data_IF_055996516190
#
_entry.id   IF_055996516190
#
_cell.length_a   1.000
_cell.length_b   1.000
_cell.length_c   1.000
_cell.angle_alpha   90.00
_cell.angle_beta   90.00
_cell.angle_gamma   90.00
#
_symmetry.space_group_name_H-M   'P 1'
#
loop_
_entity.id
_entity.type
_entity.pdbx_description
1 polymer ?
#
# COMPACT_ATOMS: atom_id res chain seq x y z
N UNK A 1 6.35 -36.77 40.59
CA UNK A 1 6.81 -37.08 39.52
C UNK A 1 8.28 -36.72 39.86
N UNK A 2 8.74 -35.93 40.51
CA UNK A 2 11.15 -35.93 40.47
C UNK A 2 11.17 -36.96 41.90
N UNK A 3 10.03 -36.78 42.78
CA UNK A 3 10.34 -37.71 43.66
C UNK A 3 10.24 -39.12 43.60
N UNK A 4 9.55 -39.27 42.53
CA UNK A 4 8.88 -41.06 42.04
C UNK A 4 10.17 -41.33 41.22
N UNK A 5 10.98 -40.42 40.51
CA UNK A 5 11.61 -40.90 39.98
C UNK A 5 13.36 -41.34 40.31
N UNK A 6 13.65 -40.12 41.27
CA UNK A 6 14.41 -40.48 42.39
C UNK A 6 14.18 -41.50 43.04
N UNK A 7 13.05 -41.85 43.76
CA UNK A 7 12.95 -42.92 44.22
C UNK A 7 13.39 -44.32 43.48
N UNK A 8 12.55 -44.40 42.42
CA UNK A 8 12.92 -45.28 41.22
C UNK A 8 14.26 -45.62 40.73
N UNK A 9 15.20 -44.88 40.71
CA UNK A 9 16.27 -44.93 40.42
C UNK A 9 17.09 -45.51 42.00
N UNK A 10 16.93 -44.82 43.31
CA UNK A 10 17.23 -45.62 44.23
C UNK A 10 16.90 -46.79 44.89
N UNK A 11 16.05 -47.73 44.30
CA UNK A 11 15.43 -48.64 43.94
C UNK A 11 15.79 -49.63 42.94
N UNK A 12 16.48 -49.21 41.64
CA UNK A 12 16.94 -49.82 40.99
C UNK A 12 18.28 -49.57 41.39
N UNK A 13 18.80 -49.43 41.86
CA UNK A 13 20.50 -48.81 42.70
C UNK A 13 20.17 -50.83 43.86
N UNK A 14 19.61 -50.48 44.70
CA UNK A 14 19.14 -51.90 45.22
C UNK A 14 19.36 -53.10 44.56
N UNK A 15 18.33 -52.92 44.00
CA UNK A 15 18.18 -54.16 42.38
C UNK A 15 19.53 -54.91 42.49
N UNK A 16 20.06 -53.71 41.83
CA UNK A 16 21.21 -53.72 40.63
C UNK A 16 22.23 -54.35 41.69
N UNK A 17 22.50 -54.07 43.23
CA UNK A 17 23.46 -54.22 44.31
C UNK A 17 23.14 -55.41 44.17
N UNK A 18 21.98 -56.33 44.45
CA UNK A 18 21.93 -57.79 44.68
C UNK A 18 22.36 -58.78 44.07
N UNK A 19 22.75 -58.02 42.90
CA UNK A 19 22.86 -58.94 41.26
C UNK A 19 24.15 -59.95 42.18
N UNK A 20 23.93 -61.21 41.72
CA UNK A 20 25.70 -62.04 41.79
C UNK A 20 26.50 -61.46 41.47
N UNK A 21 28.05 -61.67 41.45
CA UNK A 21 28.93 -60.77 40.70
C UNK A 21 29.60 -61.79 40.03
N UNK A 22 29.34 -62.98 40.08
CA UNK A 22 29.38 -64.07 39.32
C UNK A 22 28.52 -65.15 39.22
N UNK A 23 27.99 -65.45 37.48
CA UNK A 23 27.34 -66.90 37.52
C UNK A 23 27.61 -67.90 37.14
N UNK A 24 28.03 -69.15 37.16
CA UNK A 24 28.21 -70.28 36.62
C UNK A 24 27.24 -70.97 35.53
N UNK A 25 27.19 -70.87 34.18
CA UNK A 25 26.39 -71.43 33.45
C UNK A 25 26.73 -72.81 33.21
N UNK A 26 25.90 -73.62 33.23
CA UNK A 26 25.66 -75.33 33.23
C UNK A 26 27.01 -75.90 33.42
N UNK A 27 27.56 -74.90 34.43
CA UNK A 27 29.04 -76.02 35.15
C UNK A 27 30.43 -76.13 34.36
N UNK A 28 30.55 -75.38 33.19
CA UNK A 28 31.39 -75.08 32.42
C UNK A 28 32.16 -73.81 31.90
N UNK A 29 31.34 -72.96 31.84
CA UNK A 29 31.44 -71.59 31.76
C UNK A 29 31.14 -70.42 32.72
N UNK A 30 32.33 -69.65 32.92
CA UNK A 30 32.11 -68.58 34.79
C UNK A 30 32.15 -67.82 33.87
N UNK A 31 30.72 -67.12 34.00
CA UNK A 31 30.97 -65.57 33.44
C UNK A 31 30.57 -64.66 35.17
N UNK A 32 31.95 -63.82 34.51
CA UNK A 32 32.14 -62.58 35.40
C UNK A 32 31.36 -61.60 35.51
N UNK A 33 30.41 -60.85 35.77
CA UNK A 33 29.09 -60.03 35.79
C UNK A 33 29.52 -58.62 36.70
N UNK A 34 31.12 -58.92 37.66
CA UNK A 34 31.47 -57.64 38.44
C UNK A 34 31.45 -56.31 37.22
N UNK A 35 32.41 -56.12 36.30
CA UNK A 35 32.29 -54.56 35.37
C UNK A 35 31.24 -54.53 34.83
N UNK A 36 30.32 -55.36 34.50
CA UNK A 36 28.63 -54.89 33.91
C UNK A 36 28.01 -54.72 35.25
N UNK A 37 28.13 -55.08 36.00
CA UNK A 37 27.27 -54.62 37.82
C UNK A 37 28.24 -53.34 38.24
N UNK A 38 29.25 -52.75 37.95
CA UNK A 38 29.82 -51.75 38.22
C UNK A 38 29.46 -50.59 37.48
N UNK A 39 29.54 -50.82 36.16
CA UNK A 39 29.22 -50.01 34.98
C UNK A 39 27.91 -50.02 35.22
N UNK A 40 26.87 -50.61 35.64
CA UNK A 40 25.41 -50.16 35.72
C UNK A 40 25.04 -49.37 36.68
N UNK A 41 26.06 -49.90 37.83
CA UNK A 41 25.34 -48.94 39.09
C UNK A 41 25.69 -47.35 38.98
N UNK A 42 26.93 -47.52 38.41
CA UNK A 42 27.20 -45.83 37.99
C UNK A 42 26.92 -45.64 37.11
N UNK A 43 25.43 -46.03 35.88
CA UNK A 43 24.86 -45.19 35.42
C UNK A 43 24.03 -45.08 36.05
N UNK A 44 22.89 -45.58 37.00
CA UNK A 44 22.26 -45.56 38.05
C UNK A 44 22.36 -44.11 39.19
N UNK A 45 23.56 -44.46 39.25
CA UNK A 45 23.87 -43.12 40.34
C UNK A 45 23.90 -41.93 39.77
N UNK A 46 24.74 -42.20 38.85
CA UNK A 46 24.75 -40.88 37.27
C UNK A 46 23.31 -39.96 37.08
N UNK A 47 22.12 -40.62 36.49
CA UNK A 47 21.00 -40.60 36.87
C UNK A 47 20.56 -39.86 37.50
N UNK A 48 20.65 -40.73 39.00
CA UNK A 48 20.04 -40.03 40.42
C UNK A 48 21.11 -38.93 40.59
N UNK A 49 21.71 -38.75 40.41
CA UNK A 49 22.72 -37.57 40.40
C UNK A 49 22.46 -36.03 39.53
N UNK A 50 21.81 -36.86 38.70
CA UNK A 50 21.75 -35.76 37.87
C UNK A 50 20.25 -35.16 37.93
N UNK A 51 19.49 -36.09 38.20
CA UNK A 51 18.10 -35.65 39.03
C UNK A 51 18.09 -34.79 39.93
N UNK A 52 18.67 -34.85 41.03
CA UNK A 52 19.23 -34.12 42.52
C UNK A 52 20.43 -32.80 42.45
N UNK A 53 20.84 -33.15 41.04
CA UNK A 53 21.66 -31.59 40.95
C UNK A 53 20.77 -30.56 40.26
N UNK A 54 19.87 -31.62 39.48
CA UNK A 54 18.96 -30.22 38.39
C UNK A 54 17.78 -29.69 39.77
N UNK A 55 17.59 -30.20 40.65
CA UNK A 55 16.49 -29.94 41.24
C UNK A 55 17.80 -28.44 42.43
N UNK A 56 18.57 -28.76 42.98
CA UNK A 56 19.44 -27.98 43.47
C UNK A 56 20.01 -26.58 42.78
N UNK A 57 20.21 -27.25 41.23
CA UNK A 57 20.55 -25.97 40.48
C UNK A 57 19.15 -24.84 40.01
N UNK A 58 17.82 -25.94 40.07
CA UNK A 58 16.73 -25.26 40.45
C UNK A 58 16.33 -24.26 41.41
N UNK A 59 16.36 -24.77 42.46
CA UNK A 59 16.25 -23.88 43.70
C UNK A 59 17.28 -22.59 43.68
N UNK A 60 18.61 -23.13 43.47
CA UNK A 60 19.60 -22.14 43.44
C UNK A 60 19.33 -20.83 42.43
N UNK A 61 19.04 -21.28 41.10
CA UNK A 61 19.03 -20.56 39.91
C UNK A 61 17.85 -19.61 40.04
N UNK A 62 16.28 -20.22 41.04
CA UNK A 62 15.23 -19.29 40.99
C UNK A 62 15.52 -18.60 42.59
N UNK A 63 16.07 -18.88 43.71
CA UNK A 63 16.27 -17.76 44.61
C UNK A 63 17.62 -16.86 43.82
N UNK A 64 18.82 -17.34 43.08
CA UNK A 64 19.42 -16.22 42.96
C UNK A 64 18.78 -14.96 41.40
N UNK A 65 17.88 -15.60 41.06
CA UNK A 65 17.04 -14.88 39.77
C UNK A 65 15.87 -14.39 40.45
N UNK A 66 15.40 -14.11 42.00
CA UNK A 66 14.43 -13.40 42.72
C UNK A 66 15.40 -12.59 43.35
N UNK A 67 16.44 -12.63 43.73
CA UNK A 67 17.64 -12.00 44.76
C UNK A 67 18.18 -10.93 43.93
N UNK A 68 18.41 -10.62 42.15
CA UNK A 68 18.90 -10.05 41.52
C UNK A 68 18.05 -9.37 41.24
N UNK A 69 16.29 -9.51 41.14
CA UNK A 69 14.91 -9.11 40.71
C UNK A 69 14.72 -7.95 41.89
N UNK A 70 14.95 -8.39 42.90
CA UNK A 70 14.79 -7.48 44.18
C UNK A 70 15.91 -6.51 44.00
N UNK A 71 16.80 -6.58 44.45
CA UNK A 71 18.06 -5.67 44.16
C UNK A 71 17.91 -4.44 43.04
N UNK A 72 17.68 -4.93 41.58
CA UNK A 72 17.10 -4.31 40.19
C UNK A 72 16.07 -3.47 40.64
N UNK A 73 14.52 -4.00 41.42
CA UNK A 73 13.74 -3.20 41.59
C UNK A 73 13.64 -2.38 42.59
N UNK A 74 14.29 -2.75 43.63
CA UNK A 74 14.66 -1.61 45.14
C UNK A 74 15.49 -0.20 44.62
N UNK A 75 16.76 -0.55 43.85
CA UNK A 75 16.82 0.50 43.42
C UNK A 75 16.58 1.05 42.06
N UNK A 76 15.26 0.86 42.07
CA UNK A 76 14.91 1.51 40.59
C UNK A 76 14.21 2.25 41.32
N UNK A 77 13.48 1.62 42.41
CA UNK A 77 12.15 2.54 42.90
C UNK A 77 12.96 3.12 44.16
N UNK A 78 13.90 3.09 44.79
CA UNK A 78 14.90 4.15 45.56
C UNK A 78 15.30 5.66 44.64
N UNK A 79 15.02 5.88 43.64
CA UNK A 79 14.84 6.84 42.68
C UNK A 79 14.67 7.96 43.19
N UNK A 80 15.01 9.03 43.64
CA UNK A 80 14.12 9.73 43.93
C UNK A 80 13.57 11.04 42.62
N UNK A 81 12.14 10.78 42.46
CA UNK A 81 11.71 11.64 41.74
C UNK A 81 10.96 12.86 41.56
N UNK A 82 11.70 14.11 40.99
CA UNK A 82 11.28 15.51 40.70
C UNK A 82 10.48 15.90 40.00
N UNK A 83 9.49 16.82 40.42
CA UNK A 83 8.43 17.01 39.15
C UNK A 83 9.20 17.70 38.00
N UNK A 84 8.57 16.99 36.28
CA UNK A 84 9.24 17.67 35.33
C UNK A 84 10.04 16.17 34.83
N UNK A 85 10.46 15.00 35.61
CA UNK A 85 11.16 14.37 34.91
C UNK A 85 10.36 13.16 34.01
N UNK A 86 10.01 13.63 33.31
CA UNK A 86 9.10 12.30 32.17
C UNK A 86 9.74 10.90 32.56
N UNK A 87 11.20 10.64 32.40
CA UNK A 87 11.43 9.59 31.66
C UNK A 87 11.76 8.81 33.03
N UNK A 88 12.30 9.89 34.17
CA UNK A 88 12.39 9.18 35.75
C UNK A 88 10.95 8.60 36.03
N UNK A 89 9.68 9.14 35.94
CA UNK A 89 8.10 8.44 35.99
C UNK A 89 7.98 7.55 35.28
N UNK A 90 8.40 7.24 34.03
CA UNK A 90 8.09 5.97 32.68
C UNK A 90 8.72 5.00 33.47
N UNK A 91 10.11 4.58 33.93
CA UNK A 91 11.46 4.15 34.63
C UNK A 91 10.43 3.42 35.95
N UNK A 92 9.78 3.87 36.35
CA UNK A 92 9.58 4.03 38.06
C UNK A 92 7.85 3.11 37.58
N UNK A 93 7.68 3.63 36.64
CA UNK A 93 6.22 3.38 36.61
C UNK A 93 6.02 1.53 35.61
N UNK A 94 6.99 1.63 34.59
CA UNK A 94 8.01 0.22 34.55
C UNK A 94 8.41 -0.76 35.54
N UNK A 95 9.10 -0.36 36.60
CA UNK A 95 9.16 -1.03 37.83
C UNK A 95 8.53 -1.38 38.71
N UNK A 96 6.81 -0.89 38.72
CA UNK A 96 6.41 -0.90 39.50
C UNK A 96 4.94 -1.74 38.52
N UNK A 97 4.82 -1.97 37.37
CA UNK A 97 4.18 -2.98 36.54
C UNK A 97 5.01 -4.19 37.05
N UNK A 98 6.24 -4.10 36.66
CA UNK A 98 6.97 -5.54 36.46
C UNK A 98 6.67 -6.50 38.12
N UNK A 99 6.72 -5.64 39.05
CA UNK A 99 6.70 -5.85 40.47
C UNK A 99 4.96 -6.37 40.48
N UNK A 100 4.49 -6.20 39.99
CA UNK A 100 2.74 -6.41 40.16
C UNK A 100 2.84 -7.60 39.21
N UNK A 101 3.12 -7.75 37.96
CA UNK A 101 3.01 -8.81 37.08
C UNK A 101 3.80 -10.12 37.81
N UNK A 102 4.70 -9.78 38.84
CA UNK A 102 5.23 -10.88 39.22
C UNK A 102 4.94 -11.29 40.44
N UNK A 103 4.18 -10.46 41.01
CA UNK A 103 3.68 -10.92 42.46
C UNK A 103 2.89 -11.66 42.68
N UNK A 104 1.80 -12.28 42.10
CA UNK A 104 1.25 -13.75 42.18
C UNK A 104 2.14 -15.20 42.01
N UNK A 105 2.95 -14.72 41.18
CA UNK A 105 4.10 -15.82 40.90
C UNK A 105 4.64 -16.22 41.99
N UNK A 106 5.76 -15.18 42.22
CA UNK A 106 6.89 -14.90 43.28
C UNK A 106 6.27 -15.42 44.77
N UNK A 107 4.86 -14.95 45.19
CA UNK A 107 4.47 -15.50 46.30
C UNK A 107 4.00 -16.75 46.64
N UNK A 108 3.70 -17.17 44.69
CA UNK A 108 3.97 -18.81 44.87
C UNK A 108 4.60 -19.54 44.94
N UNK A 109 5.95 -19.48 44.77
CA UNK A 109 7.40 -19.79 44.62
C UNK A 109 7.73 -20.14 45.46
N UNK A 110 7.63 -19.41 47.19
CA UNK A 110 8.17 -19.90 47.98
C UNK A 110 8.08 -21.70 48.68
N UNK A 111 6.35 -21.61 48.66
CA UNK A 111 6.13 -22.93 48.92
C UNK A 111 6.86 -24.08 48.56
N UNK A 112 6.62 -24.11 47.04
CA UNK A 112 7.36 -25.24 45.90
C UNK A 112 8.80 -25.58 46.64
N UNK A 113 9.37 -24.43 46.50
CA UNK A 113 10.94 -24.24 47.06
C UNK A 113 11.40 -25.19 48.25
N UNK A 114 10.20 -24.74 49.22
CA UNK A 114 10.77 -25.44 50.48
C UNK A 114 10.58 -26.81 50.66
N UNK A 115 9.50 -27.47 50.09
CA UNK A 115 9.26 -28.57 50.12
C UNK A 115 10.73 -29.78 49.29
N UNK A 116 10.79 -28.69 47.50
CA UNK A 116 12.01 -29.63 46.83
C UNK A 116 13.42 -29.51 48.37
N UNK A 117 13.69 -28.42 48.68
CA UNK A 117 14.75 -28.64 50.00
C UNK A 117 14.78 -29.48 50.90
N UNK A 118 13.20 -29.56 51.40
CA UNK A 118 13.29 -30.66 52.87
C UNK A 118 13.51 -32.22 51.89
N UNK A 119 12.61 -32.31 50.64
CA UNK A 119 13.40 -33.30 49.72
C UNK A 119 14.44 -33.70 49.73
N UNK A 120 15.37 -32.81 49.10
CA UNK A 120 16.73 -32.71 49.03
C UNK A 120 17.81 -33.19 49.97
N UNK A 121 16.91 -32.63 51.50
CA UNK A 121 17.67 -33.17 52.85
C UNK A 121 17.17 -34.55 53.04
N UNK A 122 15.83 -35.40 52.34
CA UNK A 122 15.91 -36.70 52.64
C UNK A 122 16.52 -37.55 52.35
N UNK A 123 17.28 -36.53 50.94
CA UNK A 123 18.35 -38.07 50.09
C UNK A 123 19.70 -37.99 50.33
N UNK A 124 19.68 -37.03 51.49
CA UNK A 124 21.38 -36.91 52.21
C UNK A 124 22.13 -35.29 51.34
N UNK A 125 21.29 -35.20 50.49
CA UNK A 125 22.14 -33.66 49.30
C UNK A 125 22.05 -32.40 50.05
N UNK A 126 22.75 -32.30 51.03
CA UNK A 126 23.20 -31.02 52.03
C UNK A 126 23.11 -29.70 50.17
N UNK A 127 22.35 -28.26 51.00
CA UNK A 127 22.59 -27.48 49.91
C UNK A 127 23.59 -26.40 50.59
N UNK A 128 23.85 -25.51 49.67
CA UNK A 128 25.34 -24.48 50.46
C UNK A 128 24.25 -23.42 51.41
N UNK A 129 24.89 -23.46 52.77
CA UNK A 129 24.68 -22.43 53.56
C UNK A 129 23.79 -21.04 53.23
N UNK A 130 24.41 -20.56 51.69
CA UNK A 130 23.62 -19.70 51.18
C UNK A 130 22.44 -19.54 51.17
N UNK A 131 21.80 -21.06 50.22
CA UNK A 131 20.88 -21.32 49.70
C UNK A 131 19.91 -20.68 50.93
N UNK A 132 20.19 -21.48 52.09
CA UNK A 132 18.88 -21.19 53.51
C UNK A 132 19.03 -19.92 53.70
N UNK A 133 20.36 -18.92 54.08
CA UNK A 133 20.07 -17.52 54.05
C UNK A 133 19.21 -17.23 53.41
N UNK A 134 19.60 -17.41 52.06
CA UNK A 134 18.57 -16.60 50.99
C UNK A 134 17.04 -17.36 51.36
N UNK A 135 16.54 -18.17 51.41
CA UNK A 135 14.84 -18.70 51.80
C UNK A 135 14.36 -18.16 52.96
N UNK A 136 15.51 -17.50 53.92
CA UNK A 136 15.13 -17.13 55.39
C UNK A 136 15.02 -15.65 54.66
N UNK A 137 15.79 -14.50 54.24
CA UNK A 137 16.05 -13.33 54.09
C UNK A 137 15.12 -13.11 52.44
N UNK A 138 15.09 -13.35 51.43
CA UNK A 138 14.25 -12.86 50.32
C UNK A 138 12.86 -12.51 50.61
N UNK A 139 11.96 -13.54 51.57
CA UNK A 139 10.56 -13.51 51.58
C UNK A 139 9.93 -11.93 52.60
N UNK A 140 11.08 -11.79 53.30
CA UNK A 140 11.18 -10.57 54.26
C UNK A 140 11.94 -9.26 53.29
N UNK A 141 12.75 -9.49 52.47
CA UNK A 141 13.11 -8.34 50.99
C UNK A 141 12.19 -7.87 50.12
N UNK A 142 11.24 -9.40 49.71
CA UNK A 142 10.19 -8.99 49.04
C UNK A 142 8.93 -8.04 49.55
N UNK A 143 9.02 -8.52 50.54
CA UNK A 143 7.83 -8.44 51.68
C UNK A 143 7.52 -6.81 51.40
N UNK A 144 9.20 -6.09 51.65
CA UNK A 144 9.98 -4.95 51.70
C UNK A 144 9.67 -4.30 49.97
N UNK A 145 10.16 -4.86 49.28
CA UNK A 145 9.99 -4.71 47.99
C UNK A 145 8.34 -4.19 47.47
N UNK A 146 7.48 -5.22 48.25
CA UNK A 146 5.78 -4.75 48.02
C UNK A 146 5.59 -3.35 48.83
N UNK A 147 6.20 -3.02 49.56
CA UNK A 147 5.59 -2.49 50.83
C UNK A 147 6.38 -0.91 50.13
N UNK A 148 7.37 -0.84 49.64
CA UNK A 148 8.29 0.01 48.89
C UNK A 148 7.12 0.29 47.65
N UNK A 149 7.22 -0.54 46.78
CA UNK A 149 6.29 -0.57 45.38
C UNK A 149 4.78 0.47 46.11
N UNK A 150 4.31 0.17 46.84
CA UNK A 150 2.69 0.74 47.47
C UNK A 150 3.11 2.25 47.73
N UNK A 151 4.49 2.56 48.46
CA UNK A 151 4.72 3.46 49.33
C UNK A 151 5.45 4.94 47.97
N UNK A 152 6.04 3.97 46.64
CA UNK A 152 6.21 4.63 46.03
C UNK A 152 5.20 4.93 44.96
N UNK A 153 4.24 4.37 44.61
CA UNK A 153 3.23 4.03 44.36
C UNK A 153 1.78 5.54 44.37
N UNK A 154 1.71 5.65 45.83
CA UNK A 154 1.17 6.81 46.17
C UNK A 154 1.71 7.93 45.79
N UNK A 155 3.56 8.08 46.01
CA UNK A 155 4.25 9.50 46.06
C UNK A 155 4.52 9.85 44.75
N UNK A 156 3.83 8.92 43.48
CA UNK A 156 4.01 8.88 42.24
C UNK A 156 2.01 9.34 41.78
N UNK A 157 1.29 9.01 42.15
CA UNK A 157 -0.44 9.06 41.83
C UNK A 157 -0.31 10.45 41.86
N UNK A 158 -0.21 11.46 42.15
CA UNK A 158 -0.43 13.02 41.86
C UNK A 158 0.37 13.44 40.56
N UNK A 159 1.66 12.83 40.25
CA UNK A 159 2.86 13.38 39.32
C UNK A 159 2.08 12.72 38.30
N UNK A 160 1.78 11.21 38.24
CA UNK A 160 1.06 10.23 37.41
C UNK A 160 -0.51 11.15 36.80
N UNK A 161 -0.99 11.58 37.28
CA UNK A 161 -2.64 12.21 37.69
C UNK A 161 -2.05 13.36 36.65
N UNK A 162 -1.37 14.50 36.98
CA UNK A 162 -0.73 15.34 36.21
C UNK A 162 -0.11 15.17 34.98
N UNK A 163 0.58 14.02 34.67
CA UNK A 163 1.09 13.80 33.44
C UNK A 163 -0.16 13.31 32.10
N UNK A 164 -1.33 12.77 32.96
CA UNK A 164 -2.33 12.17 32.43
C UNK A 164 -2.98 12.97 32.03
N UNK A 165 -3.62 14.48 32.99
CA UNK A 165 -4.23 15.43 32.74
C UNK A 165 -3.41 16.09 31.26
N UNK A 166 -2.14 16.57 31.41
CA UNK A 166 -1.31 17.09 29.95
C UNK A 166 -1.50 15.84 28.84
N UNK A 167 -1.48 15.06 28.96
CA UNK A 167 -1.94 13.87 28.06
C UNK A 167 -3.26 14.22 27.31
N UNK A 168 -3.96 13.83 27.94
CA UNK A 168 -5.23 14.31 27.85
C UNK A 168 -5.55 15.64 27.38
N UNK A 169 -5.09 16.59 27.80
CA UNK A 169 -5.37 18.28 26.90
C UNK A 169 -4.38 17.89 25.49
N UNK A 170 -3.23 17.20 25.55
CA UNK A 170 -2.37 17.03 23.93
C UNK A 170 -3.31 16.22 23.25
N UNK A 171 -3.80 15.11 23.68
CA UNK A 171 -5.03 14.44 22.42
C UNK A 171 -5.97 15.16 22.05
N UNK A 172 -6.67 15.90 23.24
CA UNK A 172 -8.03 17.16 22.65
C UNK A 172 -7.26 18.16 22.08
N UNK A 173 -6.43 19.11 21.91
CA UNK A 173 -5.66 19.83 21.37
C UNK A 173 -5.25 19.32 19.55
N UNK A 174 -4.89 17.90 19.86
CA UNK A 174 -4.63 17.36 18.34
C UNK A 174 -5.73 16.95 17.94
N UNK A 175 -6.65 16.65 18.16
CA UNK A 175 -7.91 15.83 17.33
C UNK A 175 -8.50 17.34 17.04
N UNK A 176 -8.70 18.73 17.28
CA UNK A 176 -8.86 19.60 17.27
C UNK A 176 -8.23 19.78 15.21
N UNK A 177 -6.52 20.13 16.04
CA UNK A 177 -5.91 20.17 14.74
C UNK A 177 -6.14 19.48 13.54
N UNK A 178 -6.00 18.33 13.99
CA UNK A 178 -6.68 17.12 13.03
C UNK A 178 -7.87 17.69 11.89
N UNK A 179 -8.75 17.96 12.83
CA UNK A 179 -10.28 18.63 12.30
C UNK A 179 -9.77 19.87 11.19
N UNK A 180 -8.48 20.72 11.91
CA UNK A 180 -8.16 21.91 11.13
C UNK A 180 -7.51 21.58 10.02
N UNK A 181 -6.48 20.58 10.05
CA UNK A 181 -5.78 20.31 9.23
C UNK A 181 -6.73 19.38 7.82
N UNK A 182 -7.60 19.25 8.47
CA UNK A 182 -8.64 18.57 6.95
C UNK A 182 -9.46 19.57 6.17
N UNK A 183 -9.84 20.30 7.00
CA UNK A 183 -10.34 21.50 6.21
C UNK A 183 -9.30 22.47 5.49
N UNK A 184 -8.41 22.65 6.07
CA UNK A 184 -6.95 23.15 5.24
C UNK A 184 -7.02 22.57 4.14
N UNK A 185 -6.66 20.89 4.14
CA UNK A 185 -6.59 20.05 3.11
C UNK A 185 -7.38 20.28 1.97
N UNK A 186 -8.90 20.34 2.76
CA UNK A 186 -9.91 20.32 1.65
C UNK A 186 -10.45 21.29 0.70
N UNK A 187 -9.83 22.77 1.08
CA UNK A 187 -9.86 24.12 0.28
C UNK A 187 -8.63 24.32 -0.07
N UNK A 188 -7.14 23.66 -0.26
CA UNK A 188 -6.14 24.44 -1.01
C UNK A 188 -5.88 23.09 -1.22
N UNK A 189 -5.41 21.33 -1.35
CA UNK A 189 -5.70 20.34 -2.03
C UNK A 189 -5.48 20.62 -3.33
N UNK A 190 -4.70 20.12 -4.61
CA UNK A 190 -5.59 20.10 -5.93
C UNK A 190 -6.75 19.28 -6.08
N UNK A 191 -7.32 19.99 -5.83
CA UNK A 191 -8.45 19.41 -6.33
C UNK A 191 -9.48 20.00 -7.28
N UNK A 192 -9.13 21.13 -7.93
CA UNK A 192 -9.15 21.60 -9.10
C UNK A 192 -8.28 21.65 -10.46
N UNK A 193 -9.00 21.48 -11.23
CA UNK A 193 -8.26 21.29 -12.58
C UNK A 193 -6.91 22.16 -13.03
N UNK A 194 -7.35 23.62 -13.09
CA UNK A 194 -6.65 24.50 -13.46
C UNK A 194 -5.67 24.74 -12.03
N UNK A 195 -5.36 23.51 -11.36
CA UNK A 195 -4.06 23.60 -10.27
C UNK A 195 -2.88 24.21 -10.87
N UNK A 196 -2.30 25.34 -10.73
CA UNK A 196 -0.79 25.25 -10.85
C UNK A 196 0.08 24.30 -9.85
N UNK A 197 0.77 23.59 -11.32
CA UNK A 197 1.94 22.63 -10.14
C UNK A 197 1.35 21.38 -8.95
N UNK A 198 1.16 20.51 -9.25
CA UNK A 198 -0.11 20.06 -8.45
C UNK A 198 1.21 19.12 -7.80
N UNK A 199 1.97 18.84 -8.28
CA UNK A 199 3.06 17.68 -7.53
C UNK A 199 3.50 18.54 -6.18
N UNK A 200 4.33 19.86 -6.39
CA UNK A 200 4.95 20.26 -5.23
C UNK A 200 4.11 20.46 -4.43
N UNK A 201 2.32 20.79 -4.62
CA UNK A 201 1.55 20.88 -3.53
C UNK A 201 1.33 19.49 -2.74
N UNK A 202 1.31 18.88 -3.94
CA UNK A 202 1.16 16.74 -3.17
C UNK A 202 2.06 16.66 -2.06
N UNK A 203 3.09 17.14 -2.33
CA UNK A 203 4.48 17.10 -1.38
C UNK A 203 4.08 17.67 -0.14
N UNK A 204 4.26 18.93 -1.20
CA UNK A 204 3.78 19.70 0.71
C UNK A 204 3.02 19.17 1.66
N UNK A 205 2.02 18.95 1.45
CA UNK A 205 0.61 18.30 2.20
C UNK A 205 1.60 16.53 2.31
N UNK A 206 2.11 15.74 1.86
CA UNK A 206 2.93 14.79 1.90
C UNK A 206 3.31 14.94 3.17
N UNK A 207 4.66 16.05 3.65
CA UNK A 207 5.37 16.26 4.41
C UNK A 207 4.10 16.83 5.56
N UNK A 208 3.43 17.56 5.56
CA UNK A 208 2.64 17.93 6.27
C UNK A 208 1.57 16.87 7.21
N UNK A 209 1.38 15.64 6.28
CA UNK A 209 0.64 14.76 6.27
C UNK A 209 1.64 13.88 7.07
N UNK A 210 2.86 13.62 7.32
CA UNK A 210 4.16 12.79 7.62
C UNK A 210 4.26 13.13 9.16
N UNK A 211 3.93 14.54 9.17
CA UNK A 211 5.01 15.24 10.61
C UNK A 211 3.61 15.35 11.61
N UNK A 212 1.86 15.25 10.91
CA UNK A 212 0.98 14.89 11.74
C UNK A 212 0.93 13.18 12.19
N UNK A 213 1.62 12.71 11.66
CA UNK A 213 1.34 11.32 11.72
C UNK A 213 2.59 10.99 12.79
N UNK A 214 3.70 10.88 12.02
CA UNK A 214 4.98 11.57 13.89
C UNK A 214 4.50 11.81 14.63
N UNK A 215 3.64 12.75 15.03
CA UNK A 215 3.33 13.40 16.12
C UNK A 215 1.97 12.62 16.72
N UNK A 216 0.94 12.20 15.92
CA UNK A 216 0.30 11.04 16.46
C UNK A 216 1.21 9.63 16.99
N UNK A 217 2.21 9.24 16.08
CA UNK A 217 2.90 8.54 16.95
C UNK A 217 3.72 8.05 18.36
N UNK A 218 4.47 9.82 18.56
CA UNK A 218 4.99 10.20 19.50
C UNK A 218 4.10 9.96 20.93
N UNK A 219 2.60 10.47 20.22
CA UNK A 219 1.48 10.83 21.62
C UNK A 219 1.17 9.75 21.91
N UNK A 220 0.84 8.76 21.26
CA UNK A 220 0.26 7.35 21.10
C UNK A 220 1.15 6.81 21.63
N UNK A 221 2.75 6.35 21.83
CA UNK A 221 4.07 6.06 23.04
C UNK A 221 3.48 6.77 24.10
N UNK A 222 3.37 8.37 24.54
CA UNK A 222 3.02 8.90 25.94
C UNK A 222 1.87 8.18 26.02
N UNK A 223 1.16 8.09 25.76
CA UNK A 223 -0.33 7.95 25.73
C UNK A 223 -0.33 6.45 26.24
N UNK A 224 0.15 5.11 25.73
CA UNK A 224 0.20 3.81 25.88
C UNK A 224 0.87 3.35 27.46
N UNK A 225 1.78 4.50 27.83
CA UNK A 225 2.93 3.62 28.73
C UNK A 225 1.73 4.11 30.09
N UNK A 226 0.72 5.17 30.04
CA UNK A 226 -0.44 6.12 30.66
C UNK A 226 -1.81 5.21 30.56
N UNK A 227 -1.81 4.31 29.77
CA UNK A 227 -3.37 3.73 29.46
C UNK A 227 -4.31 4.46 29.24
N UNK A 228 -4.00 6.16 28.98
CA UNK A 228 -4.71 7.12 28.26
C UNK A 228 -5.33 6.51 26.65
N UNK A 229 -6.68 6.44 26.72
CA UNK A 229 -7.19 6.61 25.30
C UNK A 229 -6.65 7.41 24.11
N UNK A 230 -5.83 7.18 23.14
CA UNK A 230 -5.59 7.70 21.92
C UNK A 230 -6.71 7.97 20.67
N UNK A 231 -6.27 9.24 20.98
CA UNK A 231 -7.77 9.92 19.39
C UNK A 231 -7.75 8.74 18.64
N UNK A 232 -8.54 8.73 17.46
CA UNK A 232 -8.74 7.94 16.62
C UNK A 232 -8.41 8.45 15.17
N UNK A 233 -7.19 8.54 14.41
CA UNK A 233 -6.74 9.01 13.49
C UNK A 233 -7.15 9.27 12.01
N UNK A 234 -8.95 8.97 12.54
CA UNK A 234 -10.40 8.60 10.55
C UNK A 234 -8.81 9.94 9.64
N UNK A 235 -9.67 11.32 10.34
CA UNK A 235 -9.39 12.30 9.53
C UNK A 235 -7.85 11.81 8.71
N UNK A 236 -6.62 12.11 9.29
CA UNK A 236 -5.23 11.83 8.84
C UNK A 236 -5.40 10.77 7.95
N UNK A 237 -5.53 9.58 8.22
CA UNK A 237 -6.56 8.49 7.48
C UNK A 237 -7.24 9.17 6.08
N UNK A 238 -7.59 9.55 6.56
CA UNK A 238 -8.84 9.79 5.01
C UNK A 238 -8.08 11.03 4.08
N UNK A 239 -7.48 11.59 4.84
CA UNK A 239 -6.63 12.46 4.10
C UNK A 239 -5.60 12.31 3.36
N UNK A 240 -4.89 11.12 3.90
CA UNK A 240 -3.73 9.91 3.11
C UNK A 240 -4.18 9.24 2.18
N UNK A 241 -5.56 8.96 2.19
CA UNK A 241 -6.00 7.83 1.18
C UNK A 241 -6.52 9.32 0.31
N UNK A 242 -6.70 9.79 0.52
CA UNK A 242 -7.29 11.03 -0.46
C UNK A 242 -6.32 12.00 -1.51
N UNK A 243 -5.27 12.00 -0.80
CA UNK A 243 -3.74 12.59 -1.26
C UNK A 243 -3.15 11.48 -2.29
N UNK A 244 -3.26 10.29 -1.74
CA UNK A 244 -2.70 9.13 -2.55
C UNK A 244 -3.73 9.04 -4.18
N UNK A 245 -5.26 9.09 -3.71
CA UNK A 245 -5.69 9.08 -4.89
C UNK A 245 -5.41 10.32 -5.94
N UNK A 246 -5.16 11.69 -5.24
CA UNK A 246 -4.92 12.60 -5.81
C UNK A 246 -3.54 12.22 -6.91
N UNK A 247 -2.78 11.97 -6.22
CA UNK A 247 -1.40 12.10 -7.17
C UNK A 247 -1.46 10.70 -8.18
N UNK A 248 -2.34 9.86 -7.63
CA UNK A 248 -2.92 8.76 -9.35
C UNK A 248 -3.26 9.51 -10.26
N UNK A 249 -4.33 10.44 -9.93
CA UNK A 249 -5.01 11.02 -10.52
C UNK A 249 -4.30 12.30 -11.52
N UNK A 250 -2.97 13.05 -10.85
CA UNK A 250 -2.65 14.01 -11.56
C UNK A 250 -1.46 13.13 -12.30
N UNK A 251 -1.06 11.98 -11.87
CA UNK A 251 -0.37 10.91 -13.20
C UNK A 251 -0.87 10.46 -14.16
N UNK A 252 -2.20 10.37 -14.43
CA UNK A 252 -2.95 10.37 -15.54
C UNK A 252 -2.84 11.44 -15.91
N UNK A 253 -3.51 12.95 -15.52
CA UNK A 253 -3.51 14.19 -15.95
C UNK A 253 -1.88 14.44 -16.79
N UNK A 254 -1.07 14.37 -16.26
CA UNK A 254 0.08 14.42 -16.29
C UNK A 254 0.79 13.39 -17.63
N UNK A 255 0.19 12.29 -17.91
CA UNK A 255 0.09 11.14 -18.90
C UNK A 255 -0.42 11.94 -20.48
N UNK A 256 -1.64 12.05 -19.91
CA UNK A 256 -2.55 12.57 -21.15
C UNK A 256 -1.78 13.96 -21.71
N UNK A 257 -1.33 14.99 -20.62
CA UNK A 257 -1.14 16.28 -21.21
C UNK A 257 0.55 15.96 -22.28
N UNK A 258 1.16 15.10 -21.58
CA UNK A 258 2.71 14.46 -22.35
C UNK A 258 2.02 14.19 -23.60
N UNK A 259 1.37 13.42 -23.77
CA UNK A 259 0.89 12.67 -25.22
C UNK A 259 -0.30 13.59 -26.42
N UNK A 260 -0.99 14.20 -25.66
CA UNK A 260 -1.50 15.13 -26.16
C UNK A 260 -0.25 16.64 -26.86
N UNK A 261 0.36 16.66 -25.80
CA UNK A 261 1.83 17.61 -26.45
C UNK A 261 2.55 17.01 -27.70
N UNK A 262 2.48 15.81 -27.02
CA UNK A 262 3.72 15.28 -28.54
C UNK A 262 3.17 15.29 -29.45
N UNK A 263 1.44 14.79 -29.70
CA UNK A 263 1.12 14.58 -30.74
C UNK A 263 0.34 16.32 -31.23
N UNK A 264 0.28 17.21 -30.65
CA UNK A 264 0.24 18.77 -31.10
C UNK A 264 1.55 18.76 -32.02
N UNK A 265 2.55 18.44 -31.89
CA UNK A 265 3.55 19.19 -33.22
C UNK A 265 3.50 17.93 -34.56
N UNK A 266 2.81 17.30 -34.22
CA UNK A 266 2.17 16.07 -35.85
C UNK A 266 1.51 16.78 -36.69
N UNK A 267 2.62 17.18 -37.68
CA UNK A 267 1.87 17.75 -38.98
C UNK A 267 0.70 16.55 -39.60
N UNK A 268 -0.36 17.37 -40.06
CA UNK A 268 -1.73 16.90 -40.40
C UNK A 268 -1.28 15.52 -41.47
N UNK A 269 -0.92 15.59 -42.32
CA UNK A 269 -0.39 14.44 -43.08
C UNK A 269 0.31 12.94 -42.85
N UNK A 270 0.73 13.46 -41.47
CA UNK A 270 1.30 12.63 -40.82
C UNK A 270 0.41 11.85 -39.78
N UNK A 271 -0.58 12.36 -39.24
CA UNK A 271 -1.36 11.80 -38.32
C UNK A 271 -2.30 10.50 -38.65
N UNK A 272 -2.10 9.75 -37.87
CA UNK A 272 -2.49 8.69 -37.13
C UNK A 272 -3.24 8.82 -36.09
N UNK A 273 -5.14 9.35 -36.70
CA UNK A 273 -6.04 9.57 -36.11
C UNK A 273 -6.57 8.10 -35.15
N UNK A 274 -6.82 6.73 -35.82
CA UNK A 274 -7.08 6.27 -35.38
C UNK A 274 -6.05 5.49 -34.11
N UNK A 275 -5.00 5.55 -34.14
CA UNK A 275 -4.02 5.12 -32.93
C UNK A 275 -4.19 6.10 -31.94
N UNK A 276 -4.42 7.32 -32.39
CA UNK A 276 -4.13 8.54 -31.78
C UNK A 276 -6.15 8.30 -30.81
N UNK A 277 -6.46 8.08 -31.41
CA UNK A 277 -7.94 7.55 -30.85
C UNK A 277 -7.91 6.43 -30.23
N UNK A 278 -7.84 5.53 -30.19
CA UNK A 278 -7.16 3.84 -29.38
C UNK A 278 -6.63 4.75 -28.38
N UNK A 279 -5.72 5.34 -28.10
CA UNK A 279 -4.58 6.19 -26.91
C UNK A 279 -6.12 6.45 -25.84
N UNK A 280 -6.45 7.49 -26.35
CA UNK A 280 -7.53 8.58 -25.78
C UNK A 280 -8.44 7.61 -24.88
N UNK A 281 -8.91 6.18 -25.70
CA UNK A 281 -9.77 5.61 -25.37
C UNK A 281 -9.34 5.04 -23.68
N UNK A 282 -8.06 4.21 -24.27
CA UNK A 282 -6.62 4.12 -23.13
C UNK A 282 -6.80 4.90 -21.41
N UNK A 283 -6.65 6.30 -22.19
CA UNK A 283 -7.09 7.16 -20.58
C UNK A 283 -8.18 6.93 -20.11
N UNK A 284 -9.56 6.87 -21.11
CA UNK A 284 -10.35 7.44 -20.84
C UNK A 284 -10.62 5.87 -19.27
N UNK A 285 -10.15 4.85 -20.14
CA UNK A 285 -10.53 3.51 -19.08
C UNK A 285 -9.48 3.63 -18.15
N UNK A 286 -8.31 4.14 -17.75
CA UNK A 286 -7.32 4.27 -16.87
C UNK A 286 -8.16 5.47 -15.66
N UNK A 287 -8.61 6.28 -16.41
CA UNK A 287 -9.53 7.34 -15.63
C UNK A 287 -10.56 6.41 -15.32
N UNK A 288 -11.97 5.94 -15.62
CA UNK A 288 -12.43 4.99 -15.31
C UNK A 288 -11.95 4.03 -14.27
N UNK A 289 -11.05 3.42 -14.13
CA UNK A 289 -10.15 2.44 -12.81
C UNK A 289 -9.99 3.38 -11.63
N UNK A 290 -9.30 4.62 -11.58
CA UNK A 290 -9.76 5.59 -10.40
C UNK A 290 -10.58 5.23 -9.51
N UNK A 291 -10.28 5.30 -8.16
CA UNK A 291 -11.45 4.94 -7.12
C UNK A 291 -12.30 6.13 -7.47
N UNK A 292 -13.53 5.56 -6.89
CA UNK A 292 -14.90 6.46 -7.17
C UNK A 292 -14.96 7.64 -6.84
N UNK A 293 -14.20 7.94 -5.51
CA UNK A 293 -14.16 9.05 -4.52
C UNK A 293 -13.61 10.35 -5.74
N UNK A 294 -12.61 9.78 -6.69
CA UNK A 294 -11.92 10.52 -7.60
C UNK A 294 -13.42 11.16 -8.44
N UNK A 295 -14.27 11.06 -8.64
CA UNK A 295 -15.18 11.80 -9.75
C UNK A 295 -15.94 12.41 -9.32
N UNK A 296 -15.83 12.88 -7.98
CA UNK A 296 -16.37 13.78 -7.65
C UNK A 296 -15.42 15.29 -7.52
N UNK A 297 -14.28 15.07 -7.79
CA UNK A 297 -13.43 15.85 -7.73
C UNK A 297 -13.53 16.98 -9.25
N UNK A 298 -13.04 18.25 -9.00
CA UNK A 298 -12.82 18.92 -10.40
C UNK A 298 -12.28 19.12 -10.99
N UNK A 299 -11.21 18.38 -10.63
CA UNK A 299 -9.67 17.67 -11.04
C UNK A 299 -9.89 16.40 -12.51
N UNK A 300 -11.05 15.55 -11.88
CA UNK A 300 -11.22 14.57 -12.65
C UNK A 300 -12.12 14.67 -13.57
N UNK A 301 -13.38 15.53 -13.07
CA UNK A 301 -14.54 16.39 -14.41
C UNK A 301 -13.72 16.99 -15.69
N UNK A 302 -12.69 17.88 -14.92
CA UNK A 302 -12.04 18.10 -16.01
C UNK A 302 -11.54 17.59 -17.03
N UNK A 303 -10.66 16.51 -16.35
CA UNK A 303 -9.63 15.68 -17.33
C UNK A 303 -10.33 14.65 -18.24
N UNK A 304 -11.81 14.43 -17.58
CA UNK A 304 -12.75 13.38 -18.44
C UNK A 304 -13.00 14.42 -19.42
N UNK A 305 -13.61 15.90 -19.33
CA UNK A 305 -13.72 16.35 -20.48
C UNK A 305 -12.78 16.68 -21.56
N UNK A 306 -11.39 17.06 -20.98
CA UNK A 306 -10.43 17.14 -21.78
C UNK A 306 -10.19 15.61 -22.90
N UNK A 307 -10.44 14.72 -22.39
CA UNK A 307 -9.95 13.53 -22.76
C UNK A 307 -11.13 13.26 -24.60
N UNK A 308 -12.34 13.36 -23.44
CA UNK A 308 -14.03 13.32 -24.16
C UNK A 308 -13.31 14.52 -25.31
N UNK A 309 -13.26 15.87 -24.91
CA UNK A 309 -13.30 16.51 -26.17
C UNK A 309 -12.23 16.46 -27.17
N UNK A 310 -11.32 15.63 -26.78
CA UNK A 310 -10.01 14.92 -27.88
C UNK A 310 -10.27 13.99 -28.69
N UNK A 311 -11.54 13.17 -28.38
CA UNK A 311 -11.74 12.13 -28.86
C UNK A 311 -12.59 12.74 -30.02
N UNK A 312 -13.63 13.12 -29.86
CA UNK A 312 -14.53 14.04 -30.51
C UNK A 312 -13.79 14.81 -31.97
N UNK A 313 -12.55 15.79 -31.48
CA UNK A 313 -11.93 16.50 -31.92
C UNK A 313 -11.53 15.83 -33.23
N UNK A 314 -10.21 14.62 -32.67
CA UNK A 314 -9.48 13.77 -33.14
C UNK A 314 -10.70 12.80 -34.38
N UNK A 315 -12.14 12.59 -33.99
CA UNK A 315 -12.98 11.93 -35.23
C UNK A 315 -13.01 12.82 -35.81
N UNK A 316 -13.65 13.96 -35.91
CA UNK A 316 -13.57 14.99 -36.56
C UNK A 316 -12.57 15.83 -37.63
N UNK A 317 -11.05 15.21 -37.36
CA UNK A 317 -9.98 15.44 -38.09
C UNK A 317 -9.93 14.18 -39.07
N UNK A 318 -10.65 12.78 -38.55
CA UNK A 318 -10.41 11.77 -39.19
C UNK A 318 -11.58 11.67 -40.24
N UNK A 319 -13.13 12.87 -40.58
CA UNK A 319 -13.76 12.67 -41.28
C UNK A 319 -12.94 13.74 -41.92
N UNK A 320 -12.16 15.27 -42.04
CA UNK A 320 -11.80 15.67 -42.65
C UNK A 320 -10.56 15.59 -43.31
N UNK A 321 -10.15 14.20 -42.98
CA UNK A 321 -9.01 13.60 -44.09
C UNK A 321 -9.49 12.94 -45.00
N UNK A 322 -10.72 13.11 -45.90
CA UNK A 322 -11.16 12.65 -46.81
C UNK A 322 -10.78 13.57 -47.69
N UNK A 323 -10.31 12.31 -49.22
CA UNK A 323 -9.63 13.09 -50.01
C UNK A 323 -10.58 14.51 -51.05
N UNK A 324 -11.65 14.15 -50.67
CA UNK A 324 -12.76 14.68 -51.70
C UNK A 324 -12.88 16.25 -50.91
N UNK A 325 -12.40 16.50 -49.88
CA UNK A 325 -11.88 18.09 -49.20
C UNK A 325 -10.92 18.54 -49.64
N UNK A 326 -11.31 19.84 -49.94
CA UNK A 326 -10.66 21.32 -50.84
C UNK A 326 -10.57 21.97 -50.06
N UNK A 327 -9.81 23.09 -50.59
CA UNK A 327 -9.74 24.59 -50.01
C UNK A 327 -11.02 25.63 -50.11
N UNK A 328 -12.30 24.94 -50.93
CA UNK A 328 -13.96 25.53 -50.94
C UNK A 328 -14.56 25.13 -49.31
N UNK A 329 -13.84 23.85 -48.84
CA UNK A 329 -14.60 23.16 -48.12
C UNK A 329 -14.05 23.51 -46.83
N UNK A 330 -12.58 23.87 -46.43
CA UNK A 330 -11.85 24.83 -45.49
C UNK A 330 -11.94 26.00 -45.21
N UNK A 331 -12.83 26.72 -46.32
CA UNK A 331 -13.45 27.87 -46.17
C UNK A 331 -14.52 27.92 -45.76
N UNK A 332 -15.36 27.02 -45.92
CA UNK A 332 -16.83 26.82 -44.91
C UNK A 332 -16.75 26.23 -44.00
N UNK A 333 -15.31 25.84 -43.39
CA UNK A 333 -15.38 25.20 -42.16
C UNK A 333 -14.80 26.38 -40.95
N UNK A 334 -14.16 27.51 -41.68
CA UNK A 334 -13.72 28.68 -41.31
C UNK A 334 -14.53 29.31 -40.87
N UNK A 335 -15.76 29.60 -42.04
CA UNK A 335 -16.75 30.55 -41.29
C UNK A 335 -17.49 29.85 -39.97
N UNK A 336 -17.56 28.55 -40.23
CA UNK A 336 -18.40 28.00 -39.47
C UNK A 336 -18.22 28.14 -37.86
N UNK A 337 -17.18 27.82 -37.57
CA UNK A 337 -15.90 28.13 -36.73
C UNK A 337 -15.29 29.39 -35.84
N UNK A 338 -15.70 30.31 -37.00
CA UNK A 338 -15.13 31.92 -36.89
C UNK A 338 -13.66 32.05 -36.48
N UNK A 339 -12.80 30.65 -36.80
CA UNK A 339 -10.94 30.63 -36.75
C UNK A 339 -10.79 31.32 -37.86
N UNK A 340 -9.82 32.03 -38.52
CA UNK A 340 -8.94 32.36 -39.69
C UNK A 340 -7.69 31.06 -39.84
N UNK A 341 -7.68 29.86 -40.45
CA UNK A 341 -6.63 29.54 -40.56
C UNK A 341 -5.97 29.05 -41.94
N UNK A 342 -5.01 28.78 -42.39
CA UNK A 342 -4.78 28.69 -43.96
C UNK A 342 -4.30 26.96 -43.84
N UNK A 343 -5.00 25.84 -44.83
CA UNK A 343 -4.00 25.03 -44.85
C UNK A 343 -3.21 24.67 -45.69
N UNK A 344 -1.92 24.33 -45.00
CA UNK A 344 -0.28 24.23 -45.87
C UNK A 344 0.53 23.34 -45.43
N UNK A 345 1.44 22.96 -45.96
CA UNK A 345 2.17 21.51 -45.60
C UNK A 345 2.82 21.32 -44.52
N UNK A 346 3.05 22.78 -43.72
CA UNK A 346 3.39 22.66 -42.36
C UNK A 346 2.57 22.70 -41.50
N UNK A 347 1.09 22.63 -41.40
CA UNK A 347 -0.50 22.62 -40.55
C UNK A 347 -0.37 21.32 -39.88
N UNK A 348 -0.12 21.75 -38.28
CA UNK A 348 -0.17 20.58 -37.31
C UNK A 348 -1.39 20.39 -36.72
N UNK A 349 -1.47 19.26 -35.84
CA UNK A 349 -2.48 19.13 -35.03
C UNK A 349 -2.95 20.27 -34.26
N UNK A 350 -2.03 20.75 -33.60
CA UNK A 350 -2.26 21.98 -32.44
C UNK A 350 -3.02 23.00 -33.28
N UNK A 351 -3.15 23.17 -34.36
CA UNK A 351 -3.54 24.36 -35.10
C UNK A 351 -5.35 23.92 -35.53
N UNK A 352 -5.30 22.74 -35.74
CA UNK A 352 -6.80 22.19 -35.69
C UNK A 352 -7.45 21.64 -34.64
N UNK A 353 -6.53 21.77 -33.28
CA UNK A 353 -7.92 21.46 -32.09
C UNK A 353 -8.18 23.11 -31.83
N UNK A 354 -7.54 24.64 -32.20
CA UNK A 354 -7.92 25.24 -32.37
C UNK A 354 -8.94 25.59 -32.76
N UNK A 355 -9.79 25.10 -33.51
CA UNK A 355 -10.90 25.42 -34.28
C UNK A 355 -11.52 24.79 -33.39
N UNK A 356 -11.51 24.20 -32.07
CA UNK A 356 -12.54 23.30 -30.79
C UNK A 356 -13.67 22.71 -31.80
N UNK A 357 -13.15 21.63 -32.69
CA UNK A 357 -13.68 20.99 -33.94
C UNK A 357 -14.92 20.11 -32.85
N UNK A 358 -14.55 19.49 -31.96
CA UNK A 358 -15.47 19.11 -30.62
C UNK A 358 -16.89 19.62 -30.49
N UNK A 359 -16.87 21.12 -30.48
CA UNK A 359 -18.07 21.75 -30.49
C UNK A 359 -18.87 21.86 -32.01
N UNK A 360 -18.55 21.25 -33.40
CA UNK A 360 -18.62 21.67 -34.58
C UNK A 360 -18.87 19.90 -35.25
N UNK A 361 -18.97 19.10 -34.29
CA UNK A 361 -19.27 17.77 -34.85
C UNK A 361 -19.91 17.61 -35.85
N UNK A 362 -21.38 18.63 -35.99
CA UNK A 362 -22.25 18.19 -36.38
C UNK A 362 -22.26 19.07 -38.25
N UNK A 363 -21.35 20.26 -38.25
CA UNK A 363 -21.02 21.03 -38.95
C UNK A 363 -20.01 20.37 -39.83
N UNK A 364 -19.10 19.63 -39.17
CA UNK A 364 -17.98 19.30 -39.77
C UNK A 364 -18.55 17.59 -40.76
N UNK A 365 -19.25 17.04 -40.35
CA UNK A 365 -19.93 15.82 -40.86
C UNK A 365 -20.63 16.43 -42.09
N UNK A 366 -21.27 17.37 -42.07
CA UNK A 366 -22.39 18.12 -43.13
C UNK A 366 -21.17 18.76 -44.45
N UNK A 367 -19.97 19.24 -44.17
CA UNK A 367 -19.03 19.85 -45.10
C UNK A 367 -18.21 18.52 -45.75
N UNK A 368 -18.29 17.40 -44.80
CA UNK A 368 -17.21 16.36 -45.76
C UNK A 368 -18.51 15.32 -46.45
N UNK A 369 -20.09 15.44 -46.13
CA UNK A 369 -20.74 14.84 -46.36
C UNK A 369 -21.13 15.88 -48.10
N UNK A 370 -21.24 17.28 -48.30
CA UNK A 370 -20.98 17.84 -49.01
C UNK A 370 -20.05 17.34 -50.18
N UNK A 371 -18.86 17.38 -49.74
CA UNK A 371 -16.97 17.14 -50.37
C UNK A 371 -17.47 15.92 -51.03
N UNK A 372 -18.54 15.06 -50.79
CA UNK A 372 -17.56 13.56 -51.15
C UNK A 372 -19.01 13.54 -52.36
N UNK A 373 -20.14 14.11 -52.08
CA UNK A 373 -20.99 14.37 -53.23
C UNK A 373 -20.87 15.09 -54.16
N UNK A 374 -19.92 16.14 -54.23
CA UNK A 374 -19.62 16.82 -55.33
C UNK A 374 -18.42 16.43 -56.06
N UNK A 375 -17.05 15.52 -55.06
CA UNK A 375 -16.46 14.48 -55.39
C UNK A 375 -17.07 13.29 -56.47
N UNK A 376 -18.24 13.01 -56.31
CA UNK A 376 -19.04 11.91 -57.42
C UNK A 376 -19.58 12.49 -58.15
N UNK A 377 -20.31 13.85 -58.07
CA UNK A 377 -20.39 14.84 -59.26
C UNK A 377 -19.28 14.94 -60.72
N UNK A 378 -18.35 15.31 -59.76
CA UNK A 378 -17.57 15.68 -60.91
C UNK A 378 -16.69 14.42 -61.58
N UNK A 379 -16.41 12.89 -60.67
CA UNK A 379 -16.30 12.05 -60.89
C UNK A 379 -17.32 11.63 -62.97
N UNK A 380 -18.89 11.65 -62.36
CA UNK A 380 -20.02 11.20 -63.23
C UNK A 380 -19.21 12.54 -64.64
N UNK A 381 -18.78 13.73 -64.17
CA UNK A 381 -19.17 14.79 -65.17
C UNK A 381 -17.82 14.72 -66.08
N UNK A 382 -16.22 14.28 -65.53
CA UNK A 382 -15.34 13.90 -65.95
C UNK A 382 -15.36 12.44 -67.22
N UNK A 383 -16.20 11.52 -66.26
CA UNK A 383 -16.49 10.51 -67.34
C UNK A 383 -17.43 10.86 -68.53
N UNK A 384 -18.55 11.48 -68.15
CA UNK A 384 -18.61 12.71 -69.73
C UNK A 384 -18.13 13.03 -70.29
N UNK A 385 -17.43 13.93 -70.06
CA UNK A 385 -16.33 14.55 -71.04
C UNK A 385 -15.59 13.71 -71.77
N UNK A 386 -14.85 12.35 -70.58
CA UNK A 386 -14.27 11.56 -71.56
C UNK A 386 -15.01 10.70 -72.76
N UNK A 387 -16.45 10.21 -72.55
CA UNK A 387 -16.96 9.68 -73.13
C UNK A 387 -17.41 10.76 -74.42
N UNK A 388 -17.32 11.43 -74.42
CA UNK A 388 -17.77 12.88 -75.48
C UNK A 388 -16.69 13.18 -76.12
N UNK A 389 -15.57 13.03 -75.90
CA UNK A 389 -14.39 13.43 -76.05
C UNK A 389 -14.03 12.42 -77.17
N UNK A 390 -14.16 11.09 -76.74
CA UNK A 390 -13.99 9.99 -77.64
C UNK A 390 -14.52 9.76 -78.75
N UNK A 391 -16.12 10.29 -78.89
CA UNK A 391 -17.14 10.23 -79.56
C UNK A 391 -16.63 10.47 -80.83
N UNK A 392 -17.13 9.94 -82.05
CA UNK A 392 -17.37 10.71 -83.51
C UNK A 392 -18.54 9.72 -84.23
N UNK A 393 -18.69 11.27 -85.10
CA UNK A 393 -19.71 10.40 -85.80
C UNK A 393 -19.16 9.26 -87.36
N UNK A 394 -19.66 8.61 -87.47
CA UNK A 394 -19.01 7.87 -88.99
C UNK A 394 -19.98 8.12 -89.97
N UNK A 395 -19.33 7.73 -90.88
CA UNK A 395 -20.09 7.81 -92.12
C UNK A 395 -19.82 7.14 -93.25
N UNK A 396 -20.59 6.75 -93.92
CA UNK A 396 -20.80 5.92 -95.06
C UNK A 396 -21.00 7.07 -96.85
N UNK A 397 -20.14 6.08 -97.75
CA UNK A 397 -20.43 6.64 -99.18
C UNK A 397 -21.69 6.87 -99.64
N UNK A 398 -22.34 7.60 -100.13
CA UNK A 398 -23.80 7.30 -100.98
C UNK A 398 -23.54 6.59 -102.23
N UNK A 399 -24.30 5.53 -102.30
CA UNK A 399 -24.18 4.43 -103.43
C UNK A 399 -23.91 4.79 -104.75
N UNK A 400 -24.24 6.17 -105.09
CA UNK A 400 -24.20 6.68 -106.62
C UNK A 400 -23.44 7.87 -106.86
N UNK A 401 -23.13 8.21 -105.76
CA UNK A 401 -21.96 9.90 -106.22
C UNK A 401 -21.03 10.43 -104.52
N UNK A 402 -20.91 8.97 -103.94
CA UNK A 402 -19.83 8.97 -103.36
C UNK A 402 -19.47 9.93 -102.12
N UNK A 403 -20.77 10.78 -102.03
CA UNK A 403 -20.59 12.02 -101.23
C UNK A 403 -20.85 10.70 -99.64
N UNK A 404 -20.07 11.56 -98.89
CA UNK A 404 -20.08 10.96 -97.33
C UNK A 404 -21.65 11.20 -96.52
N UNK A 405 -22.32 10.06 -96.19
CA UNK A 405 -23.67 10.42 -95.45
C UNK A 405 -23.51 10.19 -93.91
N UNK A 406 -24.19 10.50 -93.11
CA UNK A 406 -23.99 10.25 -91.42
C UNK A 406 -24.79 8.95 -91.10
N UNK A 407 -23.96 8.21 -91.12
CA UNK A 407 -24.62 6.92 -90.25
C UNK A 407 -24.95 6.85 -89.52
N UNK A 408 -26.40 6.77 -88.76
CA UNK A 408 -26.97 6.93 -88.13
C UNK A 408 -26.55 4.96 -86.46
N UNK A 409 -25.75 5.72 -86.10
CA UNK A 409 -25.27 4.64 -84.89
C UNK A 409 -26.37 4.61 -84.05
N UNK A 410 -27.05 3.44 -83.73
CA UNK A 410 -27.47 3.22 -82.42
C UNK A 410 -26.74 3.64 -81.02
N UNK A 411 -25.91 3.18 -80.84
CA UNK A 411 -24.89 2.85 -79.71
C UNK A 411 -24.74 4.82 -79.28
N UNK A 412 -24.44 5.58 -80.35
CA UNK A 412 -24.29 7.17 -80.00
C UNK A 412 -25.43 7.63 -79.44
N UNK A 413 -26.61 6.85 -80.09
CA UNK A 413 -28.22 8.04 -79.73
C UNK A 413 -28.58 7.11 -78.10
N UNK A 414 -27.96 5.75 -77.66
CA UNK A 414 -28.48 5.34 -76.39
C UNK A 414 -27.45 6.30 -75.89
N UNK A 415 -26.01 5.73 -75.98
CA UNK A 415 -25.35 6.97 -75.10
C UNK A 415 -25.99 8.14 -74.79
N UNK A 416 -26.37 8.91 -75.80
CA UNK A 416 -27.01 10.45 -75.17
C UNK A 416 -27.77 10.68 -75.07
N UNK A 417 -29.46 9.13 -74.95
CA UNK A 417 -30.06 9.36 -73.83
C UNK A 417 -29.61 9.12 -72.54
N UNK A 418 -28.89 8.15 -72.27
CA UNK A 418 -28.27 7.26 -70.97
C UNK A 418 -27.33 8.42 -70.12
N UNK A 419 -26.91 9.87 -71.16
CA UNK A 419 -26.77 11.10 -70.66
C UNK A 419 -26.92 11.58 -70.42
N UNK A 420 -27.93 11.82 -70.58
CA UNK A 420 -29.26 13.31 -70.41
C UNK A 420 -30.18 13.19 -69.09
N UNK A 421 -29.97 11.88 -68.69
CA UNK A 421 -30.83 11.64 -67.23
C UNK A 421 -29.83 11.68 -66.12
#
# INVERSE_FOLDING_TARGET
QFREQVDGYERLHEEASRLEPSTTVEGWLRVDARPFKASLLNVIKRWSLMFKQHLVDHVTNSLLGLEQFVQEKEEGLGQKIKEGNYHGLVDVMGHLMAVKERQASTDAMFEPLKETIELLKSYDQELPDDVYRQLEELPEKWTNLKKGAVAMKQQVAPLQAAEVAVLRRKCAAFDVEQHRFRERFRAKAPFCYDCAKPYALLDTWHHDLSSMEASLASLAESASLFEVAVPDARQLRQCRREARALRELWDVTALVRSSVGDWRDTRWRQLDVDAMDAECKRFARDLRALDKETRAWDAFAGLDSEVKNMMTSLRAVAELQNPAIRERHWQQLMQATGVRFSMDEDTTLADLLQLNLHSFEDEVRSIVDKAVKEMGMEKVLRELRSTWGQMSFGYEPHPRTAVPLLRSDEELIETLEENQV
#
